data_IF_527470308559
#
_entry.id   IF_527470308559
#
_cell.length_a   1.000
_cell.length_b   1.000
_cell.length_c   1.000
_cell.angle_alpha   90.00
_cell.angle_beta   90.00
_cell.angle_gamma   90.00
#
_symmetry.space_group_name_H-M   'P 1'
#
loop_
_entity.id
_entity.type
_entity.pdbx_description
1 polymer ?
#
# COMPACT_ATOMS: atom_id res chain seq x y z
N UNK A 1 -1.90 48.69 35.05
CA UNK A 1 -0.69 48.58 34.14
C UNK A 1 -0.27 46.90 34.69
N UNK A 2 -0.48 46.03 34.21
CA UNK A 2 -0.29 44.52 34.24
C UNK A 2 0.37 44.13 33.05
N UNK A 3 1.73 44.36 32.66
CA UNK A 3 2.23 42.94 32.35
C UNK A 3 2.61 41.78 31.57
N UNK A 4 1.81 41.89 30.41
CA UNK A 4 1.89 40.38 30.00
C UNK A 4 3.14 39.94 29.43
N UNK A 5 3.59 38.63 29.62
CA UNK A 5 4.59 38.03 28.90
C UNK A 5 4.88 37.81 27.95
N UNK A 6 4.91 37.91 26.79
CA UNK A 6 5.01 37.35 25.15
C UNK A 6 5.98 36.13 25.52
N UNK A 7 5.06 34.96 25.02
CA UNK A 7 5.48 33.96 24.51
C UNK A 7 6.01 34.09 23.10
N UNK A 8 7.56 34.25 22.88
CA UNK A 8 7.43 34.13 20.89
C UNK A 8 7.34 32.39 20.70
N UNK A 9 6.49 32.03 19.75
CA UNK A 9 6.60 30.76 18.97
C UNK A 9 7.38 30.69 17.81
N UNK A 10 7.87 29.16 18.95
CA UNK A 10 8.96 28.79 18.10
C UNK A 10 8.62 28.11 16.76
N UNK A 11 8.43 28.67 15.76
CA UNK A 11 7.85 28.44 14.30
C UNK A 11 8.84 29.17 13.49
N UNK A 12 10.26 28.42 13.83
CA UNK A 12 11.13 28.35 12.14
C UNK A 12 12.79 28.04 12.52
N UNK A 13 12.47 26.39 12.82
CA UNK A 13 13.91 26.14 12.61
C UNK A 13 13.83 24.18 12.39
N UNK A 14 13.43 24.17 11.09
CA UNK A 14 13.87 23.12 10.59
C UNK A 14 14.05 23.62 9.20
N UNK A 15 14.43 23.65 8.89
CA UNK A 15 15.23 24.05 7.55
C UNK A 15 16.77 24.00 7.16
N UNK A 16 17.04 22.74 6.66
CA UNK A 16 18.89 22.65 6.66
C UNK A 16 19.05 21.18 6.47
N UNK A 17 18.83 20.81 5.34
CA UNK A 17 19.12 19.52 4.20
C UNK A 17 20.66 19.25 4.43
N UNK A 18 21.22 17.92 4.55
CA UNK A 18 22.15 17.78 3.37
C UNK A 18 21.85 16.13 3.14
N UNK A 19 21.41 15.94 1.89
CA UNK A 19 21.51 14.84 0.81
C UNK A 19 22.83 14.23 1.22
N UNK A 20 23.34 13.02 1.31
CA UNK A 20 24.27 12.47 1.25
C UNK A 20 23.96 10.62 0.89
N UNK A 21 24.08 10.69 -0.73
CA UNK A 21 24.70 9.39 -2.06
C UNK A 21 25.75 9.05 -1.39
N UNK A 22 26.07 7.65 -0.56
CA UNK A 22 26.95 7.35 -1.25
C UNK A 22 27.77 6.56 -2.36
N UNK A 23 28.44 6.69 -3.22
CA UNK A 23 29.16 6.63 -4.59
C UNK A 23 29.39 5.23 -4.07
N UNK A 24 29.47 4.06 -5.32
CA UNK A 24 30.12 2.76 -4.86
C UNK A 24 31.02 2.94 -6.33
N UNK A 25 32.23 2.67 -5.47
CA UNK A 25 33.23 2.64 -6.38
C UNK A 25 34.16 1.46 -5.95
N UNK A 26 34.27 0.22 -6.68
CA UNK A 26 34.92 -0.78 -6.35
C UNK A 26 35.03 -2.06 -6.80
N UNK A 27 35.81 -2.05 -8.43
CA UNK A 27 36.13 -3.19 -9.17
C UNK A 27 37.39 -4.02 -9.02
N UNK A 28 37.23 -5.11 -7.96
CA UNK A 28 37.41 -6.20 -8.11
C UNK A 28 37.92 -6.83 -9.10
N UNK A 29 39.37 -6.93 -10.01
CA UNK A 29 39.33 -8.38 -10.50
C UNK A 29 40.15 -9.44 -9.70
N UNK A 30 39.34 -10.66 -10.23
CA UNK A 30 39.59 -12.17 -9.54
C UNK A 30 40.21 -12.85 -11.20
N UNK A 31 41.06 -12.91 -10.86
CA UNK A 31 42.04 -13.99 -11.62
C UNK A 31 41.98 -15.50 -11.31
N UNK A 32 41.87 -16.13 -11.94
CA UNK A 32 41.72 -17.69 -11.91
C UNK A 32 41.01 -18.53 -12.65
N UNK A 33 41.24 -19.57 -13.85
CA UNK A 33 42.42 -20.50 -13.68
C UNK A 33 42.07 -21.74 -14.23
N UNK A 34 41.71 -21.63 -15.75
CA UNK A 34 41.37 -22.81 -17.00
C UNK A 34 41.85 -24.58 -16.60
N UNK A 35 41.01 -25.06 -17.23
CA UNK A 35 41.61 -26.52 -17.21
C UNK A 35 40.10 -27.09 -18.02
N UNK A 36 40.67 -27.13 -19.54
CA UNK A 36 40.39 -27.83 -20.83
C UNK A 36 39.02 -28.86 -21.06
N UNK A 37 38.85 -28.55 -22.60
CA UNK A 37 37.59 -29.42 -22.57
C UNK A 37 37.24 -30.45 -23.17
N UNK A 38 35.99 -31.21 -22.71
CA UNK A 38 35.59 -32.10 -23.74
C UNK A 38 34.26 -31.31 -24.91
N UNK A 39 34.36 -31.65 -25.88
CA UNK A 39 33.40 -31.06 -26.91
C UNK A 39 33.09 -32.58 -27.62
N UNK A 40 32.03 -32.99 -26.75
CA UNK A 40 30.82 -33.71 -27.86
C UNK A 40 30.05 -33.16 -28.23
N UNK A 41 29.57 -33.04 -29.57
CA UNK A 41 28.58 -32.33 -31.04
C UNK A 41 27.26 -32.78 -30.48
N UNK A 42 26.17 -32.54 -30.45
CA UNK A 42 25.22 -32.91 -31.86
C UNK A 42 23.17 -32.11 -31.13
N UNK A 43 23.74 -30.80 -32.01
CA UNK A 43 22.25 -31.02 -32.55
C UNK A 43 21.23 -31.15 -31.79
N UNK A 44 20.09 -30.42 -31.04
CA UNK A 44 19.03 -30.22 -31.53
C UNK A 44 17.89 -30.27 -30.24
N UNK A 45 17.53 -29.34 -29.80
CA UNK A 45 16.82 -28.22 -28.78
C UNK A 45 15.97 -27.43 -29.87
N UNK A 46 14.79 -27.08 -30.03
CA UNK A 46 14.13 -26.05 -30.60
C UNK A 46 14.13 -24.90 -29.59
N UNK A 47 14.97 -23.70 -30.33
CA UNK A 47 14.73 -22.69 -29.80
C UNK A 47 13.15 -22.61 -29.49
N UNK A 48 12.60 -23.13 -28.19
CA UNK A 48 11.37 -22.33 -27.75
C UNK A 48 11.62 -21.30 -27.42
N UNK A 49 10.79 -19.89 -28.26
CA UNK A 49 11.33 -18.56 -28.14
C UNK A 49 10.43 -18.47 -26.99
N UNK A 50 11.27 -18.09 -25.53
CA UNK A 50 10.44 -17.61 -24.39
C UNK A 50 10.12 -16.16 -24.78
N UNK A 51 8.86 -16.65 -25.65
CA UNK A 51 8.10 -15.18 -25.38
C UNK A 51 7.85 -14.86 -24.19
N UNK A 52 8.79 -13.64 -23.62
CA UNK A 52 7.96 -12.81 -22.18
C UNK A 52 6.98 -12.25 -22.87
N UNK A 53 5.76 -13.07 -22.23
CA UNK A 53 4.55 -12.45 -22.45
C UNK A 53 4.38 -11.53 -21.01
N UNK A 54 4.75 -10.51 -21.35
CA UNK A 54 4.63 -8.79 -20.95
C UNK A 54 3.51 -9.03 -20.40
N UNK A 55 3.15 -9.04 -19.20
CA UNK A 55 1.66 -9.50 -18.48
C UNK A 55 1.57 -7.40 -18.82
N UNK A 56 0.73 -7.48 -20.05
CA UNK A 56 -0.33 -5.96 -19.69
C UNK A 56 -1.29 -6.35 -18.72
N UNK A 57 -1.28 -5.16 -17.47
CA UNK A 57 -2.24 -5.27 -16.45
C UNK A 57 -3.69 -5.34 -17.14
N UNK A 58 -4.14 -6.90 -16.40
CA UNK A 58 -5.39 -7.06 -17.53
C UNK A 58 -6.32 -6.50 -17.42
N UNK A 59 -6.92 -6.55 -18.51
CA UNK A 59 -8.33 -5.34 -18.79
C UNK A 59 -8.70 -5.89 -18.39
N UNK A 60 -9.30 -5.25 -17.20
CA UNK A 60 -11.05 -5.57 -16.27
C UNK A 60 -11.79 -4.94 -16.96
N UNK A 61 -12.89 -5.60 -16.89
CA UNK A 61 -14.25 -5.03 -17.57
C UNK A 61 -14.55 -3.71 -16.16
N UNK A 62 -15.11 -2.59 -16.31
CA UNK A 62 -15.54 -1.68 -15.85
C UNK A 62 -16.99 -1.94 -15.07
N UNK A 63 -17.39 -2.31 -13.58
CA UNK A 63 -19.02 -2.46 -13.02
C UNK A 63 -18.91 -4.36 -12.58
N UNK A 64 -18.51 -4.66 -13.69
CA UNK A 64 -18.21 -6.60 -13.99
C UNK A 64 -17.27 -6.79 -13.18
N UNK A 65 -15.75 -6.46 -13.26
CA UNK A 65 -14.61 -6.70 -12.62
C UNK A 65 -14.43 -6.05 -11.07
N UNK A 66 -14.68 -4.93 -11.23
CA UNK A 66 -13.97 -3.52 -10.57
C UNK A 66 -15.49 -2.49 -10.43
N UNK A 67 -15.66 -2.06 -9.13
CA UNK A 67 -16.85 -1.46 -8.87
C UNK A 67 -15.92 0.28 -9.85
N UNK A 68 -16.85 1.22 -10.64
CA UNK A 68 -16.68 2.34 -10.91
C UNK A 68 -17.41 3.52 -10.36
N UNK A 69 -18.24 3.54 -9.04
CA UNK A 69 -18.41 4.73 -8.10
C UNK A 69 -17.39 5.55 -8.89
N UNK A 70 -18.17 6.95 -9.11
CA UNK A 70 -17.91 8.06 -8.99
C UNK A 70 -18.02 9.11 -7.89
N UNK A 71 -19.07 8.68 -6.87
CA UNK A 71 -18.39 9.60 -5.43
C UNK A 71 -18.84 8.61 -4.08
N UNK A 72 -18.28 8.74 -3.21
CA UNK A 72 -18.91 7.71 -2.30
C UNK A 72 -20.54 7.85 -1.99
N UNK A 73 -21.21 6.79 -2.19
CA UNK A 73 -22.52 6.74 -2.06
C UNK A 73 -23.51 7.04 -0.78
N UNK A 74 -24.41 7.74 -1.11
CA UNK A 74 -25.37 7.70 0.61
C UNK A 74 -26.13 6.35 1.02
N UNK A 75 -26.21 6.48 2.41
CA UNK A 75 -26.91 5.34 2.55
C UNK A 75 -26.28 4.10 2.93
N UNK A 76 -25.03 4.44 2.98
CA UNK A 76 -24.09 3.43 3.20
C UNK A 76 -23.96 2.53 4.56
N UNK A 77 -24.46 1.12 4.81
CA UNK A 77 -24.79 0.80 6.20
C UNK A 77 -23.82 0.22 7.31
N UNK A 78 -22.42 0.58 7.15
CA UNK A 78 -20.88 0.30 7.55
C UNK A 78 -21.11 1.62 8.75
N UNK A 79 -21.01 1.56 9.99
CA UNK A 79 -20.57 2.43 10.90
C UNK A 79 -19.47 2.34 11.94
N UNK A 80 -19.37 3.03 12.47
CA UNK A 80 -17.56 3.11 13.65
C UNK A 80 -17.87 2.49 15.03
N UNK A 81 -19.43 2.29 15.12
CA UNK A 81 -19.40 1.08 16.48
C UNK A 81 -19.13 0.30 16.48
N UNK A 82 -18.90 -0.07 17.80
CA UNK A 82 -18.04 -1.39 18.11
C UNK A 82 -16.77 -1.23 17.31
N UNK A 83 -16.63 -0.70 16.80
CA UNK A 83 -15.14 -0.88 15.97
C UNK A 83 -14.24 -0.10 16.81
N UNK A 84 -12.48 -0.30 16.50
CA UNK A 84 -11.58 0.42 17.14
C UNK A 84 -11.28 1.43 16.19
N UNK A 85 -10.57 2.49 16.32
CA UNK A 85 -10.29 3.11 15.54
C UNK A 85 -9.10 2.68 14.78
N UNK A 86 -9.21 2.93 13.33
CA UNK A 86 -8.59 2.93 12.06
C UNK A 86 -9.31 2.61 10.51
N UNK A 87 -9.20 1.93 9.80
CA UNK A 87 -9.34 2.00 8.25
C UNK A 87 -10.04 0.20 8.51
N UNK A 88 -11.42 0.69 7.72
CA UNK A 88 -11.82 -0.36 7.22
C UNK A 88 -12.65 -0.49 5.57
N UNK A 89 -12.47 -0.96 5.17
CA UNK A 89 -12.84 -1.52 3.87
C UNK A 89 -14.49 -1.71 3.77
N UNK A 90 -15.40 -1.42 2.92
CA UNK A 90 -16.86 -1.67 3.06
C UNK A 90 -17.38 -2.70 1.79
N UNK A 91 -17.59 -3.91 2.39
CA UNK A 91 -17.87 -4.49 1.20
C UNK A 91 -18.97 -4.35 0.51
N UNK A 92 -20.18 -3.50 1.37
CA UNK A 92 -21.07 -2.89 0.04
C UNK A 92 -20.81 -2.25 -0.84
N UNK A 93 -19.88 -1.65 -1.24
CA UNK A 93 -19.37 -0.71 -2.14
C UNK A 93 -17.97 -1.86 -3.40
N UNK A 94 -18.33 -3.24 -2.92
CA UNK A 94 -16.97 -4.31 -3.26
C UNK A 94 -15.92 -3.43 -3.27
N UNK A 95 -15.36 -2.71 -2.29
CA UNK A 95 -14.71 -2.03 -1.42
C UNK A 95 -14.05 -0.86 -2.23
N UNK A 96 -14.45 -0.25 -3.35
CA UNK A 96 -13.84 0.69 -3.60
C UNK A 96 -14.22 1.76 -2.70
N UNK A 97 -15.33 2.08 -1.67
CA UNK A 97 -15.35 2.89 -0.71
C UNK A 97 -14.49 2.06 0.07
N UNK A 98 -14.17 3.01 1.77
CA UNK A 98 -13.35 2.74 2.64
C UNK A 98 -13.76 3.73 3.55
N UNK A 99 -13.93 3.41 4.55
CA UNK A 99 -13.73 4.46 6.07
C UNK A 99 -12.59 4.05 6.49
N UNK A 100 -12.51 5.53 7.95
CA UNK A 100 -11.45 5.83 8.63
C UNK A 100 -12.72 6.26 9.97
N UNK A 101 -12.20 5.24 11.02
CA UNK A 101 -12.96 5.20 12.39
C UNK A 101 -11.67 6.22 12.90
N UNK A 102 -12.39 7.30 13.85
CA UNK A 102 -11.61 8.42 14.41
C UNK A 102 -11.70 7.73 15.85
N UNK A 103 -10.40 8.51 16.93
CA UNK A 103 -10.73 8.04 18.48
C UNK A 103 -11.83 8.31 18.87
N UNK A 104 -12.94 9.32 18.55
CA UNK A 104 -13.98 9.72 19.04
C UNK A 104 -15.47 8.91 18.49
N UNK A 105 -14.81 7.94 17.73
CA UNK A 105 -15.93 7.11 16.89
C UNK A 105 -16.82 7.62 15.54
N UNK A 106 -15.86 9.11 15.02
CA UNK A 106 -16.57 9.76 13.87
C UNK A 106 -16.15 9.04 12.47
N UNK A 107 -17.01 8.70 11.46
CA UNK A 107 -16.59 7.93 10.38
C UNK A 107 -16.65 8.73 9.36
N UNK A 108 -14.89 8.99 8.76
CA UNK A 108 -15.07 9.53 7.39
C UNK A 108 -15.19 8.27 6.65
N UNK A 109 -15.63 8.99 4.78
CA UNK A 109 -15.46 7.48 3.98
C UNK A 109 -14.66 8.37 2.84
N UNK A 110 -14.20 7.63 2.03
CA UNK A 110 -13.21 7.59 0.67
C UNK A 110 -13.82 6.80 -0.30
N UNK A 111 -12.92 7.34 -1.21
CA UNK A 111 -13.40 6.43 -2.48
C UNK A 111 -11.98 5.99 -3.58
N UNK A 112 -11.44 5.23 -3.76
CA UNK A 112 -10.75 4.52 -4.19
C UNK A 112 -10.53 5.42 -5.93
N UNK A 113 -9.38 5.46 -6.49
CA UNK A 113 -9.45 5.58 -8.32
C UNK A 113 -10.14 4.17 -9.07
N UNK A 114 -10.27 4.57 -9.76
CA UNK A 114 -11.01 3.52 -10.92
C UNK A 114 -10.06 2.48 -11.16
N UNK A 115 -10.43 1.20 -11.10
CA UNK A 115 -9.55 0.20 -11.21
C UNK A 115 -8.81 -0.15 -10.16
N UNK A 116 -9.09 0.71 -8.73
CA UNK A 116 -8.55 -0.06 -8.02
C UNK A 116 -9.94 -0.30 -6.17
N UNK A 117 -9.70 -1.26 -5.75
CA UNK A 117 -10.17 -1.23 -4.52
C UNK A 117 -9.04 -1.43 -2.71
N UNK A 118 -9.95 -0.93 -1.91
CA UNK A 118 -9.25 -1.15 -0.78
C UNK A 118 -8.82 -2.52 -0.39
N UNK A 119 -7.53 -2.48 0.10
CA UNK A 119 -7.10 -3.53 0.79
C UNK A 119 -6.95 -3.66 2.12
N UNK A 120 -7.52 -4.34 2.65
CA UNK A 120 -7.93 -3.82 4.18
C UNK A 120 -6.19 -4.63 5.04
N UNK A 121 -5.80 -5.26 4.57
CA UNK A 121 -4.45 -6.00 4.67
C UNK A 121 -3.30 -5.43 4.70
N UNK A 122 -3.51 -4.42 3.97
CA UNK A 122 -2.31 -3.30 3.57
C UNK A 122 -2.81 -1.74 3.86
N UNK A 123 -3.96 -1.80 4.06
CA UNK A 123 -4.74 -0.32 4.39
C UNK A 123 -4.42 0.49 2.88
N UNK A 124 -4.08 0.24 1.64
CA UNK A 124 -3.95 1.39 0.35
C UNK A 124 -5.14 0.59 -0.55
N UNK A 125 -5.18 1.51 -1.27
CA UNK A 125 -6.19 0.89 -2.37
C UNK A 125 -5.15 0.22 -3.37
N UNK A 126 -5.21 -1.14 -3.49
CA UNK A 126 -4.89 -1.84 -4.54
C UNK A 126 -5.36 -2.45 -5.99
N UNK A 127 -4.68 -2.57 -6.69
CA UNK A 127 -5.28 -3.19 -8.06
C UNK A 127 -6.65 -4.48 -7.52
N UNK A 128 -7.91 -4.19 -8.52
CA UNK A 128 -9.15 -5.16 -8.18
C UNK A 128 -8.42 -6.73 -7.69
N UNK A 129 -7.79 -6.88 -8.97
CA UNK A 129 -7.51 -8.74 -9.03
C UNK A 129 -6.48 -8.70 -7.98
N UNK A 130 -5.80 -7.96 -6.78
CA UNK A 130 -5.17 -8.14 -5.96
C UNK A 130 -5.67 -8.33 -4.53
N UNK A 131 -7.09 -8.06 -4.51
CA UNK A 131 -7.75 -7.64 -3.33
C UNK A 131 -9.39 -8.91 -3.63
N UNK A 132 -8.96 -9.73 -2.82
CA UNK A 132 -10.66 -10.41 -2.23
C UNK A 132 -11.35 -9.62 -1.49
N UNK A 133 -12.41 -8.80 -1.49
CA UNK A 133 -12.92 -8.17 -0.80
C UNK A 133 -13.73 -8.37 -0.07
N UNK A 134 -14.37 -10.16 -0.40
CA UNK A 134 -15.56 -10.89 0.17
C UNK A 134 -14.44 -11.16 1.81
N UNK A 135 -13.40 -11.22 1.67
CA UNK A 135 -12.67 -11.62 2.74
C UNK A 135 -11.56 -10.53 3.44
N UNK A 136 -12.48 -9.01 3.57
CA UNK A 136 -11.68 -7.91 3.83
C UNK A 136 -12.24 -7.69 5.12
N UNK A 137 -13.84 -7.79 5.60
CA UNK A 137 -13.52 -7.97 7.14
C UNK A 137 -12.72 -8.50 8.22
N UNK A 138 -11.89 -10.05 7.96
CA UNK A 138 -11.38 -11.17 8.49
C UNK A 138 -9.92 -10.10 8.80
N UNK A 139 -9.44 -9.07 8.16
CA UNK A 139 -8.78 -8.29 8.39
C UNK A 139 -9.04 -6.82 8.83
N UNK A 140 -10.23 -6.73 9.84
CA UNK A 140 -10.47 -5.35 10.24
C UNK A 140 -9.19 -5.62 11.75
N UNK A 141 -9.07 -6.99 12.63
CA UNK A 141 -8.28 -6.90 13.50
C UNK A 141 -6.99 -6.32 13.42
N UNK A 142 -6.69 -5.51 12.21
CA UNK A 142 -5.24 -5.19 11.84
C UNK A 142 -4.97 -3.96 12.44
N UNK A 143 -6.13 -3.18 12.40
CA UNK A 143 -6.14 -1.98 12.97
C UNK A 143 -6.01 -2.12 14.43
N UNK A 144 -5.72 -2.57 15.38
CA UNK A 144 -5.37 -2.89 16.51
C UNK A 144 -4.07 -2.31 16.76
N UNK A 145 -3.06 -2.52 15.75
CA UNK A 145 -1.79 -2.01 15.57
C UNK A 145 -1.59 -0.73 15.36
N UNK A 146 -3.03 0.20 14.80
CA UNK A 146 -3.15 1.26 15.10
C UNK A 146 -3.10 2.44 16.33
N UNK A 147 -2.30 3.41 16.44
CA UNK A 147 -2.42 3.87 17.85
C UNK A 147 -2.00 3.32 19.20
N UNK A 148 -0.91 2.56 18.52
CA UNK A 148 -0.23 1.83 19.79
C UNK A 148 1.36 2.43 19.99
N UNK A 149 1.93 2.42 21.07
CA UNK A 149 3.79 3.43 21.55
C UNK A 149 3.93 2.09 21.15
N UNK A 150 6.10 2.48 20.99
CA UNK A 150 6.75 1.59 20.54
C UNK A 150 6.51 0.42 21.67
N UNK A 151 6.22 0.12 22.64
CA UNK A 151 5.92 -0.57 23.94
C UNK A 151 4.83 -1.64 23.63
N UNK A 152 3.74 -1.27 22.86
CA UNK A 152 2.53 -2.02 22.53
C UNK A 152 1.33 -1.01 23.10
N UNK A 153 1.44 0.00 24.08
CA UNK A 153 0.59 0.33 25.31
C UNK A 153 -0.30 1.44 24.10
N UNK A 154 -1.77 1.20 24.60
CA UNK A 154 -2.86 2.34 23.45
C UNK A 154 -2.56 3.82 23.60
N UNK A 155 -2.17 4.63 22.98
CA UNK A 155 -2.03 6.05 22.67
C UNK A 155 -3.38 6.79 23.13
#
# INVERSE_FOLDING_TARGET
>A
MRNKPQIKTEVEKRNSVPTVLPSLDGHENFRGGGRDVEAEDSLSRPQEKRQATFRFPPQGQASVDYPTYSAVPSGLSFTCREKTPGYYADPQTQCQVWHWCDLNGRRYSFLCPNQTVFNQNYRVCDWWYNVDCQEATQFYSINNDLYRDLNGNAL
#
